data_IF_946914759064
#
_entry.id   IF_946914759064
#
_cell.length_a   1.000
_cell.length_b   1.000
_cell.length_c   1.000
_cell.angle_alpha   90.00
_cell.angle_beta   90.00
_cell.angle_gamma   90.00
#
_symmetry.space_group_name_H-M   'P 1'
#
loop_
_entity.id
_entity.type
_entity.pdbx_description
1 polymer ?
#
# COMPACT_ATOMS: atom_id res chain seq x y z
N UNK A 1 -0.37 3.50 31.67
CA UNK A 1 -0.81 1.89 30.59
C UNK A 1 0.04 2.13 29.86
N UNK A 2 0.79 0.97 29.26
CA UNK A 2 1.48 0.65 28.04
C UNK A 2 1.11 -0.53 27.59
N UNK A 3 0.72 -0.11 26.90
CA UNK A 3 0.52 -1.39 25.60
C UNK A 3 1.56 -1.48 24.32
N UNK A 4 1.25 -2.58 23.68
CA UNK A 4 2.47 -2.48 22.66
C UNK A 4 1.48 -3.12 21.74
N UNK A 5 1.33 -2.79 20.40
CA UNK A 5 0.46 -3.18 19.32
C UNK A 5 1.35 -3.20 18.43
N UNK A 6 0.70 -4.72 17.56
CA UNK A 6 1.41 -5.34 16.45
C UNK A 6 0.59 -4.84 15.19
N UNK A 7 0.84 -4.09 14.34
CA UNK A 7 0.46 -4.36 12.59
C UNK A 7 -0.25 -2.91 12.83
N UNK A 8 -0.54 -1.70 13.88
CA UNK A 8 -0.99 -0.33 13.88
C UNK A 8 -0.34 0.46 12.79
N UNK A 9 0.91 -0.03 11.64
CA UNK A 9 1.28 1.15 10.99
C UNK A 9 0.52 0.81 9.93
N UNK A 10 -0.12 -0.05 9.38
CA UNK A 10 -1.37 -0.33 8.24
C UNK A 10 -2.39 -0.67 8.25
N UNK A 11 -3.36 0.47 8.76
CA UNK A 11 -4.75 0.42 9.20
C UNK A 11 -5.95 -0.73 8.39
N UNK A 12 -5.82 -1.39 7.30
CA UNK A 12 -6.51 -2.20 6.61
C UNK A 12 -6.67 -3.68 7.46
N UNK A 13 -5.37 -4.53 7.78
CA UNK A 13 -5.39 -5.36 8.35
C UNK A 13 -6.57 -5.66 9.71
N UNK A 14 -6.95 -4.12 10.58
CA UNK A 14 -7.70 -4.50 11.63
C UNK A 14 -9.37 -3.80 11.55
N UNK A 15 -9.68 -3.63 10.06
CA UNK A 15 -10.95 -3.72 9.82
C UNK A 15 -11.88 -5.29 10.37
N UNK A 16 -12.69 -4.61 11.16
CA UNK A 16 -13.45 -6.10 11.54
C UNK A 16 -14.95 -5.44 10.33
N UNK A 17 -15.91 -6.72 10.46
CA UNK A 17 -17.45 -6.55 10.08
C UNK A 17 -18.09 -5.06 10.77
N UNK A 18 -19.01 -4.26 10.21
CA UNK A 18 -19.28 -3.50 10.82
C UNK A 18 -18.69 -1.62 11.20
N UNK A 19 -17.57 -1.86 10.64
CA UNK A 19 -16.30 -0.41 10.52
C UNK A 19 -15.86 -0.53 11.72
N UNK A 20 -15.87 -1.22 12.52
CA UNK A 20 -14.94 -1.26 14.05
C UNK A 20 -13.38 -1.95 13.26
N UNK A 21 -12.57 -1.26 14.39
CA UNK A 21 -11.20 -1.39 13.83
C UNK A 21 -10.58 -2.76 15.08
N UNK A 22 -10.11 -4.07 15.06
CA UNK A 22 -9.28 -4.64 15.87
C UNK A 22 -7.85 -4.17 16.12
N UNK A 23 -7.87 -4.33 17.73
CA UNK A 23 -5.92 -3.78 17.54
C UNK A 23 -6.14 -4.97 18.56
N UNK A 24 -5.00 -5.97 17.74
CA UNK A 24 -3.94 -6.62 18.66
C UNK A 24 -2.65 -6.25 19.48
N UNK A 25 -2.75 -6.72 20.36
CA UNK A 25 -1.45 -6.45 21.16
C UNK A 25 -1.28 -7.12 22.47
N UNK A 26 -0.52 -6.74 23.52
CA UNK A 26 -0.15 -6.64 24.39
C UNK A 26 0.49 -6.30 25.57
N UNK A 27 -0.33 -6.36 26.79
CA UNK A 27 -0.34 -4.95 28.13
C UNK A 27 1.28 -5.50 28.74
N UNK A 28 1.87 -4.21 28.78
CA UNK A 28 3.10 -4.11 29.11
C UNK A 28 2.78 -3.84 30.48
N UNK A 29 2.29 -2.98 31.08
CA UNK A 29 2.03 -2.19 32.76
C UNK A 29 0.92 -1.66 32.77
N UNK A 30 -0.10 -2.38 33.60
CA UNK A 30 -1.60 -1.81 33.78
C UNK A 30 -2.75 -2.77 33.81
N UNK A 31 -3.46 -2.44 33.38
CA UNK A 31 -5.37 -2.80 32.77
C UNK A 31 -5.74 -1.86 32.21
N UNK A 32 -6.74 -2.43 31.18
CA UNK A 32 -7.49 -1.89 30.31
C UNK A 32 -8.99 -2.54 30.60
N UNK A 33 -10.09 -2.08 30.97
CA UNK A 33 -11.36 -2.28 31.20
C UNK A 33 -12.66 -1.92 29.85
N UNK A 34 -13.39 -2.87 29.65
CA UNK A 34 -14.17 -2.51 28.90
C UNK A 34 -14.98 -0.69 28.88
N UNK A 35 -14.75 -0.19 27.96
CA UNK A 35 -15.84 1.12 28.50
C UNK A 35 -14.68 2.36 28.68
N UNK A 36 -13.07 1.82 28.82
CA UNK A 36 -12.22 2.65 29.06
C UNK A 36 -12.26 3.62 27.74
N UNK A 37 -11.78 4.93 27.79
CA UNK A 37 -11.10 6.04 26.97
C UNK A 37 -9.30 6.16 26.71
N UNK A 38 -9.18 5.16 25.51
CA UNK A 38 -7.46 5.16 25.53
C UNK A 38 -6.63 6.01 24.16
N UNK A 39 -5.57 6.37 24.32
CA UNK A 39 -5.15 6.70 23.60
C UNK A 39 -4.31 6.39 23.12
N UNK A 40 -4.54 6.31 21.35
CA UNK A 40 -3.93 5.12 20.89
C UNK A 40 -2.48 6.34 19.97
N UNK A 41 -1.64 6.21 19.79
CA UNK A 41 -0.03 6.81 19.19
C UNK A 41 0.39 5.47 18.34
N UNK A 42 0.39 6.07 17.26
CA UNK A 42 1.18 5.18 16.39
C UNK A 42 2.74 5.56 16.08
N UNK A 43 3.49 4.42 16.31
CA UNK A 43 5.08 4.96 15.33
C UNK A 43 5.37 6.11 14.08
N UNK A 44 5.30 6.86 14.57
CA UNK A 44 5.58 7.77 13.33
C UNK A 44 6.63 7.30 12.21
N UNK A 45 7.51 7.28 12.90
CA UNK A 45 8.76 6.85 11.59
C UNK A 45 8.76 5.49 11.36
N UNK A 46 8.13 4.16 12.30
CA UNK A 46 7.51 2.93 11.56
C UNK A 46 6.57 3.01 10.16
N UNK A 47 5.71 4.44 10.83
CA UNK A 47 4.61 4.58 9.81
C UNK A 47 5.44 5.36 8.52
N UNK A 48 6.58 6.16 8.62
CA UNK A 48 6.79 6.74 7.36
C UNK A 48 7.39 5.70 6.35
N UNK A 49 8.14 4.98 7.21
CA UNK A 49 8.75 3.53 6.33
C UNK A 49 7.87 2.77 5.61
N UNK A 50 7.15 2.63 6.35
CA UNK A 50 5.72 1.45 5.99
C UNK A 50 4.93 2.25 4.44
N UNK A 51 4.83 3.79 4.65
CA UNK A 51 4.39 4.66 3.64
C UNK A 51 5.52 4.59 2.38
N UNK A 52 6.80 4.80 2.36
CA UNK A 52 8.10 4.54 1.25
C UNK A 52 7.79 3.03 0.83
N UNK A 53 7.98 2.08 1.63
CA UNK A 53 7.74 0.85 0.92
C UNK A 53 6.20 0.27 0.06
N UNK A 54 5.18 0.89 0.75
CA UNK A 54 3.82 0.52 0.02
C UNK A 54 3.57 1.48 -1.12
N UNK A 55 3.90 2.84 -0.91
CA UNK A 55 4.27 3.82 -2.48
C UNK A 55 5.00 3.24 -3.44
N UNK A 56 6.29 2.83 -3.23
CA UNK A 56 7.34 1.94 -4.02
C UNK A 56 6.85 0.93 -4.23
N UNK A 57 6.24 -0.39 -3.98
CA UNK A 57 5.47 -1.21 -4.40
C UNK A 57 4.21 -1.09 -5.70
N UNK A 58 3.29 0.42 -5.57
CA UNK A 58 2.23 0.67 -6.65
C UNK A 58 3.40 1.28 -7.97
N UNK A 59 4.63 1.67 -7.62
CA UNK A 59 5.32 2.07 -8.79
C UNK A 59 6.09 0.82 -9.80
N UNK A 60 6.55 0.23 -8.59
CA UNK A 60 6.71 -1.25 -9.08
C UNK A 60 6.18 -1.97 -9.85
N UNK A 61 4.83 -2.48 -9.45
CA UNK A 61 4.23 -3.19 -10.02
C UNK A 61 3.49 -2.55 -11.40
N UNK A 62 3.52 -1.24 -11.74
CA UNK A 62 3.51 -0.42 -12.88
C UNK A 62 4.63 -0.62 -13.73
N UNK A 63 5.92 -0.56 -12.84
CA UNK A 63 7.13 -0.58 -13.82
C UNK A 63 6.67 -2.30 -14.30
N UNK A 64 6.63 -3.34 -13.73
CA UNK A 64 6.80 -4.47 -14.11
C UNK A 64 5.80 -4.80 -15.31
N UNK A 65 4.81 -4.30 -15.38
CA UNK A 65 3.71 -4.21 -16.36
C UNK A 65 3.95 -3.77 -17.76
N UNK A 66 4.62 -2.38 -17.02
CA UNK A 66 5.21 -1.73 -18.56
C UNK A 66 6.21 -2.34 -19.39
N UNK A 67 7.25 -3.69 -18.53
CA UNK A 67 8.22 -4.07 -19.04
C UNK A 67 8.09 -5.18 -19.48
N UNK A 68 7.42 -6.01 -18.67
CA UNK A 68 6.88 -7.51 -18.97
C UNK A 68 5.81 -8.30 -19.57
N UNK A 69 5.21 -6.60 -19.25
CA UNK A 69 3.49 -6.98 -20.15
C UNK A 69 2.27 -7.13 -19.21
N UNK A 70 1.06 -6.56 -19.41
CA UNK A 70 -0.11 -7.01 -18.80
C UNK A 70 -0.77 -8.56 -18.25
N UNK A 71 0.14 -9.55 -18.90
CA UNK A 71 -0.25 -10.53 -17.93
C UNK A 71 0.56 -10.58 -16.69
N UNK A 72 1.73 -9.71 -16.17
CA UNK A 72 1.80 -9.19 -15.01
C UNK A 72 1.02 -9.46 -13.84
N UNK A 73 0.73 -9.96 -12.91
CA UNK A 73 -0.65 -10.04 -11.62
C UNK A 73 0.09 -9.76 -10.54
N UNK A 74 -0.11 -9.09 -9.72
CA UNK A 74 -0.11 -9.97 -8.14
C UNK A 74 -0.29 -11.03 -7.62
N UNK A 75 0.11 -11.57 -6.99
CA UNK A 75 -0.07 -12.48 -6.74
C UNK A 75 -0.07 -12.96 -4.86
N UNK A 76 0.86 -11.90 -4.24
CA UNK A 76 1.18 -11.33 -3.03
C UNK A 76 1.70 -10.28 -2.49
N UNK A 77 1.67 -9.70 -1.81
CA UNK A 77 2.87 -8.86 -1.19
C UNK A 77 3.16 -8.80 0.29
N UNK A 78 3.86 -7.81 0.72
CA UNK A 78 3.97 -7.71 1.96
C UNK A 78 5.03 -6.35 1.88
N UNK A 79 4.15 -5.87 3.11
CA UNK A 79 4.76 -4.25 3.04
C UNK A 79 5.52 -4.15 4.29
N UNK A 80 6.32 -3.78 5.03
CA UNK A 80 6.70 -3.54 6.60
C UNK A 80 7.71 -2.04 6.86
N UNK A 81 8.14 -1.49 7.71
CA UNK A 81 8.98 -0.54 7.75
C UNK A 81 10.58 -0.58 6.90
N UNK A 82 10.91 -2.21 7.27
CA UNK A 82 11.89 -2.42 6.74
C UNK A 82 12.24 -3.02 5.52
N UNK A 83 10.85 -3.31 4.54
CA UNK A 83 11.31 -3.89 3.30
C UNK A 83 10.14 -3.87 2.65
N UNK A 84 9.32 -3.83 1.46
CA UNK A 84 8.32 -4.22 0.60
C UNK A 84 9.24 -5.87 0.09
N UNK A 85 8.31 -6.60 -0.47
CA UNK A 85 8.10 -8.53 -1.37
C UNK A 85 6.60 -7.98 -2.08
N UNK A 86 6.74 -8.08 -3.60
CA UNK A 86 5.86 -8.54 -4.09
C UNK A 86 6.44 -9.17 -5.35
N UNK A 87 4.97 -10.27 -4.72
CA UNK A 87 5.16 -11.62 -5.72
C UNK A 87 3.79 -11.62 -6.70
N UNK A 88 4.73 -12.14 -7.92
CA UNK A 88 3.64 -11.69 -9.37
C UNK A 88 3.52 -12.82 -10.43
N UNK A 89 2.94 -13.16 -11.19
CA UNK A 89 2.78 -14.25 -12.22
C UNK A 89 3.90 -13.68 -13.59
N UNK A 90 4.82 -14.45 -13.91
CA UNK A 90 5.61 -14.40 -14.81
C UNK A 90 5.73 -15.75 -15.29
N UNK A 91 5.98 -16.11 -16.94
CA UNK A 91 6.46 -16.91 -17.48
C UNK A 91 7.97 -17.41 -17.03
N UNK A 92 9.09 -16.49 -16.88
CA UNK A 92 10.14 -17.26 -16.60
C UNK A 92 10.52 -16.11 -15.91
N UNK A 93 11.79 -16.78 -15.33
CA UNK A 93 12.93 -15.30 -14.72
C UNK A 93 13.09 -14.33 -15.44
N UNK A 94 13.64 -13.77 -14.92
CA UNK A 94 13.44 -12.01 -15.26
C UNK A 94 15.19 -11.85 -15.83
N UNK A 95 15.11 -11.31 -17.05
CA UNK A 95 16.55 -11.06 -17.42
C UNK A 95 17.03 -10.21 -16.61
N UNK A 96 18.53 -10.07 -16.67
CA UNK A 96 19.13 -8.59 -16.02
C UNK A 96 18.91 -7.48 -16.52
N UNK A 97 18.65 -7.31 -17.79
CA UNK A 97 18.15 -6.13 -18.61
C UNK A 97 16.52 -5.79 -18.67
N UNK A 98 15.96 -6.75 -18.30
CA UNK A 98 14.32 -6.50 -17.19
C UNK A 98 14.05 -5.99 -16.60
N UNK A 99 15.19 -6.24 -15.31
CA UNK A 99 15.55 -6.07 -13.81
C UNK A 99 15.64 -4.57 -14.12
N UNK A 100 17.18 -4.31 -14.83
CA UNK A 100 18.23 -3.10 -14.87
C UNK A 100 16.96 -1.86 -15.77
N UNK A 101 16.08 -2.51 -16.71
CA UNK A 101 14.79 -1.70 -17.08
C UNK A 101 13.51 -1.23 -15.92
N UNK A 102 13.48 -2.12 -15.00
CA UNK A 102 12.23 -1.83 -14.11
C UNK A 102 12.70 -0.94 -13.01
N UNK A 103 13.89 -0.91 -12.74
CA UNK A 103 15.00 -0.61 -11.60
C UNK A 103 14.76 0.82 -12.07
N UNK A 104 15.51 1.16 -13.64
CA UNK A 104 15.33 2.90 -14.23
C UNK A 104 14.24 3.50 -14.40
N UNK A 105 12.93 2.66 -14.56
CA UNK A 105 11.43 3.16 -14.46
C UNK A 105 11.26 3.79 -13.07
N UNK A 106 11.45 3.10 -12.25
CA UNK A 106 10.75 3.19 -11.10
C UNK A 106 11.63 4.28 -10.23
N UNK A 107 13.06 4.53 -10.50
CA UNK A 107 13.72 5.41 -9.81
C UNK A 107 13.64 6.74 -10.93
N UNK A 108 13.12 6.58 -12.11
CA UNK A 108 12.73 7.66 -12.99
C UNK A 108 11.59 8.59 -12.57
N UNK A 109 10.39 7.53 -11.79
CA UNK A 109 8.96 8.21 -11.27
C UNK A 109 9.73 8.71 -10.29
N UNK A 110 10.26 8.14 -9.23
CA UNK A 110 10.69 8.30 -8.07
C UNK A 110 11.49 10.21 -7.98
N UNK A 111 12.58 10.37 -8.95
CA UNK A 111 13.03 11.11 -9.24
C UNK A 111 11.78 12.55 -9.80
N UNK A 112 11.19 12.24 -10.35
CA UNK A 112 9.89 13.20 -11.06
C UNK A 112 9.18 13.54 -10.63
N UNK A 113 8.81 12.94 -8.56
CA UNK A 113 8.14 13.81 -7.87
C UNK A 113 7.21 13.73 -8.18
N UNK A 114 6.22 13.13 -8.71
CA UNK A 114 4.74 12.92 -8.69
C UNK A 114 4.11 12.79 -7.36
N UNK A 115 3.41 13.69 -7.52
CA UNK A 115 2.19 14.23 -6.82
C UNK A 115 1.35 12.59 -6.39
N UNK A 116 1.31 12.36 -5.17
CA UNK A 116 0.10 11.16 -4.83
C UNK A 116 -0.75 11.73 -4.16
N UNK A 117 -2.07 11.53 -5.12
CA UNK A 117 -3.45 11.47 -4.53
C UNK A 117 -4.16 10.30 -4.02
N UNK A 118 -5.05 10.53 -3.21
CA UNK A 118 -6.22 9.40 -3.06
C UNK A 118 -7.26 10.39 -2.79
N UNK A 119 -8.39 9.66 -3.54
CA UNK A 119 -9.91 10.23 -3.48
C UNK A 119 -10.51 8.76 -3.37
N UNK A 120 -11.72 9.31 -2.79
CA UNK A 120 -12.66 7.84 -2.26
C UNK A 120 -14.07 8.59 -3.27
N UNK A 121 -14.58 7.60 -4.18
CA UNK A 121 -15.63 7.63 -5.20
C UNK A 121 -16.00 6.29 -5.41
N UNK A 122 -17.53 6.35 -6.15
CA UNK A 122 -18.13 4.82 -6.30
C UNK A 122 -16.97 3.98 -7.42
N UNK A 123 -17.34 2.60 -6.56
CA UNK A 123 -16.69 1.64 -7.88
C UNK A 123 -16.38 1.76 -9.09
N UNK A 124 -17.81 1.82 -9.42
CA UNK A 124 -18.21 1.80 -10.96
C UNK A 124 -17.43 3.57 -11.83
N UNK A 125 -17.30 4.52 -11.07
CA UNK A 125 -16.49 5.52 -11.29
C UNK A 125 -15.18 4.96 -11.25
N UNK A 126 -14.69 4.81 -10.01
CA UNK A 126 -12.94 4.32 -10.42
C UNK A 126 -12.57 2.95 -11.28
N UNK A 127 -13.75 2.39 -11.66
CA UNK A 127 -13.25 1.70 -12.91
C UNK A 127 -13.06 2.49 -14.06
N UNK A 128 -13.89 3.19 -14.23
CA UNK A 128 -13.75 3.99 -15.60
C UNK A 128 -12.97 4.79 -15.80
N UNK A 129 -12.58 5.68 -14.82
CA UNK A 129 -11.12 6.33 -14.26
C UNK A 129 -10.34 5.31 -15.33
N UNK A 130 -10.09 4.58 -15.02
CA UNK A 130 -9.15 3.72 -15.31
C UNK A 130 -7.71 2.84 -14.19
N UNK A 131 -8.33 3.27 -13.31
CA UNK A 131 -7.90 2.63 -11.51
C UNK A 131 -7.61 0.94 -11.46
N UNK A 132 -6.66 0.87 -11.73
CA UNK A 132 -6.62 -0.87 -11.52
C UNK A 132 -7.23 -1.40 -10.26
N UNK A 133 -7.83 -2.52 -10.24
CA UNK A 133 -8.37 -3.35 -8.62
C UNK A 133 -7.78 -4.54 -8.82
N UNK A 134 -7.68 -4.98 -7.95
CA UNK A 134 -6.68 -6.38 -7.48
C UNK A 134 -7.96 -7.40 -8.03
N UNK A 135 -7.31 -8.39 -8.47
CA UNK A 135 -8.49 -9.59 -8.90
C UNK A 135 -9.08 -10.17 -8.30
N UNK A 136 -10.72 -10.61 -7.87
CA UNK A 136 -10.87 -11.32 -7.15
C UNK A 136 -11.38 -10.34 -5.50
N UNK A 137 -11.00 -8.99 -5.63
CA UNK A 137 -11.61 -8.94 -4.43
C UNK A 137 -13.14 -8.50 -4.63
N UNK A 138 -13.63 -8.40 -4.09
CA UNK A 138 -15.12 -7.80 -3.44
C UNK A 138 -14.80 -6.53 -3.08
N UNK A 139 -15.04 -5.20 -3.13
CA UNK A 139 -15.33 -3.89 -3.16
C UNK A 139 -16.61 -3.32 -2.68
N UNK A 140 -16.76 -2.33 -1.82
CA UNK A 140 -17.72 -1.87 -1.71
C UNK A 140 -18.13 -0.66 -2.85
N UNK A 141 -19.37 -0.08 -2.12
CA UNK A 141 -20.00 0.93 -3.32
C UNK A 141 -19.09 1.73 -3.37
N UNK A 142 -18.39 2.09 -2.82
CA UNK A 142 -16.81 3.20 -2.39
C UNK A 142 -15.91 2.78 -2.28
N UNK A 143 -14.61 3.56 -3.09
CA UNK A 143 -13.66 2.48 -2.92
C UNK A 143 -12.76 3.98 -3.15
N UNK A 144 -12.00 3.62 -2.59
CA UNK A 144 -10.33 4.40 -2.35
C UNK A 144 -9.21 4.44 -3.22
N UNK A 145 -9.01 5.40 -3.88
CA UNK A 145 -8.11 5.20 -5.24
C UNK A 145 -7.07 6.17 -4.92
N UNK A 146 -5.50 5.76 -5.26
CA UNK A 146 -4.25 5.95 -4.91
C UNK A 146 -4.15 6.23 -6.07
N UNK A 147 -3.92 7.60 -6.97
CA UNK A 147 -3.21 7.85 -8.12
C UNK A 147 -1.23 8.67 -7.84
N UNK A 148 -0.61 8.05 -8.33
CA UNK A 148 0.47 8.60 -8.66
C UNK A 148 1.07 9.65 -9.55
N UNK A 149 0.50 10.83 -9.41
CA UNK A 149 0.73 11.41 -11.34
C UNK A 149 -0.17 10.68 -12.05
N UNK A 150 0.11 10.99 -13.27
CA UNK A 150 -0.39 10.31 -14.38
C UNK A 150 0.44 8.43 -14.60
N UNK A 151 1.47 8.20 -14.02
CA UNK A 151 1.85 6.61 -13.90
C UNK A 151 1.39 5.54 -13.41
N UNK A 152 0.90 5.73 -11.99
CA UNK A 152 0.15 4.27 -11.41
C UNK A 152 -1.36 5.34 -10.91
N UNK A 153 -2.51 4.88 -10.81
CA UNK A 153 -3.76 4.38 -10.76
C UNK A 153 -4.55 3.66 -10.25
N UNK A 154 -4.69 2.65 -8.65
CA UNK A 154 -4.90 1.80 -8.27
C UNK A 154 -5.91 1.92 -6.59
N UNK A 155 -6.45 0.77 -6.94
CA UNK A 155 -7.34 0.43 -5.31
C UNK A 155 -6.88 0.54 -4.59
N UNK A 156 -6.77 1.03 -3.38
CA UNK A 156 -5.99 1.14 -2.39
C UNK A 156 -6.32 1.81 -0.83
N UNK A 157 -6.86 0.77 -0.06
CA UNK A 157 -6.72 1.53 1.55
C UNK A 157 -5.80 1.71 2.34
N UNK A 158 -4.74 1.63 1.90
CA UNK A 158 -3.45 1.59 2.86
C UNK A 158 -2.69 2.82 3.21
N UNK A 159 -1.47 3.21 3.60
CA UNK A 159 -0.63 4.63 3.89
C UNK A 159 0.03 4.74 2.84
N UNK A 160 0.17 5.66 2.32
CA UNK A 160 1.03 6.02 0.74
C UNK A 160 1.66 7.62 1.64
N UNK A 161 2.66 7.67 0.50
CA UNK A 161 3.53 9.02 0.90
C UNK A 161 2.63 9.91 0.12
N UNK A 162 3.04 11.84 0.31
CA UNK A 162 2.36 12.49 -0.34
C UNK A 162 2.96 13.19 -1.67
N UNK A 163 4.27 12.27 -1.98
CA UNK A 163 4.83 12.52 -2.97
C UNK A 163 5.90 11.39 -3.21
N UNK A 164 6.25 11.18 -4.42
CA UNK A 164 7.20 10.44 -5.05
C UNK A 164 8.46 10.11 -4.91
N UNK A 165 9.17 11.75 -4.77
CA UNK A 165 10.35 12.39 -4.19
C UNK A 165 11.03 11.30 -2.62
N UNK A 166 9.50 11.49 -1.93
CA UNK A 166 10.03 10.97 -0.49
C UNK A 166 10.33 9.58 -0.63
N UNK A 167 10.24 8.76 -1.31
CA UNK A 167 10.81 7.80 -1.42
C UNK A 167 12.31 6.86 -1.21
N UNK A 168 13.54 8.09 -1.93
CA UNK A 168 14.59 7.69 -1.66
C UNK A 168 15.20 9.28 -1.56
#
# INVERSE_FOLDING_TARGET
ISCSLVGSEMCIRDRLRGGKFGHVGHMESGMISTGETVSLKVDEAARRDTEKNHSATHLLQKALKTVLGSHVEQKGSLVTPDRLRFDFAHFQAMTADEIAQVEALVNKEIQAGLEVRTDVMDVEEAKKSGAMALFGEKYDQKVRVVSMGDFSKEFCGGTHVDNTNNLG
#
